data_IF_944991680002
#
_entry.id   IF_944991680002
#
_cell.length_a   1.000
_cell.length_b   1.000
_cell.length_c   1.000
_cell.angle_alpha   90.00
_cell.angle_beta   90.00
_cell.angle_gamma   90.00
#
_symmetry.space_group_name_H-M   'P 1'
#
loop_
_entity.id
_entity.type
_entity.pdbx_description
1 polymer ?
#
# COMPACT_ATOMS: atom_id res chain seq x y z
N UNK A 1 24.80 -0.69 4.80
CA UNK A 1 24.28 -0.64 3.45
C UNK A 1 23.75 -2.59 3.40
N UNK A 2 22.23 -2.58 4.39
CA UNK A 2 22.51 -4.04 4.86
C UNK A 2 20.62 -4.49 4.93
N UNK A 3 19.91 -2.94 4.61
CA UNK A 3 18.33 -2.70 4.99
C UNK A 3 17.38 -4.07 3.81
N UNK A 4 17.93 -4.58 3.05
CA UNK A 4 17.25 -5.50 2.16
C UNK A 4 17.33 -7.20 2.83
N UNK A 5 18.06 -7.50 3.55
CA UNK A 5 17.90 -8.87 3.46
C UNK A 5 17.05 -9.09 4.73
N UNK A 6 17.16 -7.99 5.51
CA UNK A 6 16.43 -8.05 7.28
C UNK A 6 14.97 -7.71 6.66
N UNK A 7 14.60 -6.91 5.22
CA UNK A 7 13.24 -6.84 5.12
C UNK A 7 12.72 -8.03 3.77
N UNK A 8 13.53 -7.98 3.73
CA UNK A 8 12.92 -10.04 2.91
C UNK A 8 12.80 -11.31 3.89
N UNK A 9 13.44 -11.47 4.98
CA UNK A 9 13.34 -12.36 6.08
C UNK A 9 12.14 -12.03 6.67
N UNK A 10 11.58 -10.93 6.44
CA UNK A 10 10.54 -9.84 7.32
C UNK A 10 9.61 -10.51 6.31
N UNK A 11 9.62 -10.39 5.03
CA UNK A 11 8.15 -10.49 3.86
C UNK A 11 8.29 -12.18 3.77
N UNK A 12 9.00 -13.11 3.96
CA UNK A 12 9.03 -14.64 3.99
C UNK A 12 8.55 -15.11 5.20
N UNK A 13 8.85 -14.49 6.56
CA UNK A 13 8.54 -14.92 7.51
C UNK A 13 7.00 -14.35 7.91
N UNK A 14 6.30 -13.60 7.54
CA UNK A 14 4.67 -13.21 6.77
C UNK A 14 4.32 -13.69 5.99
N UNK A 15 4.37 -14.10 5.02
CA UNK A 15 3.88 -14.91 4.13
C UNK A 15 4.16 -16.55 4.90
N UNK A 16 4.78 -17.24 5.31
CA UNK A 16 4.64 -18.13 5.87
C UNK A 16 3.23 -18.55 7.41
N UNK A 17 3.55 -17.28 7.90
CA UNK A 17 2.49 -17.10 8.92
C UNK A 17 0.79 -16.92 8.04
N UNK A 18 1.15 -16.04 7.67
CA UNK A 18 -0.25 -16.72 6.74
C UNK A 18 -0.92 -17.40 6.16
N UNK A 19 0.31 -18.36 5.74
CA UNK A 19 -0.50 -19.60 4.96
C UNK A 19 -0.41 -20.77 6.55
N UNK A 20 0.01 -20.62 7.56
CA UNK A 20 -0.15 -21.84 8.96
C UNK A 20 -1.17 -20.92 9.22
N UNK A 21 -1.58 -19.80 9.15
CA UNK A 21 -3.31 -19.32 9.62
C UNK A 21 -4.49 -19.22 8.47
N UNK A 22 -3.63 -20.06 7.22
CA UNK A 22 -4.64 -20.46 6.31
C UNK A 22 -5.38 -19.11 6.03
N UNK A 23 -4.94 -18.06 6.12
CA UNK A 23 -5.32 -16.53 5.64
C UNK A 23 -4.89 -16.50 4.08
N UNK A 24 -4.20 -17.63 3.58
CA UNK A 24 -3.80 -17.24 2.33
C UNK A 24 -3.29 -18.81 1.77
N UNK A 25 -3.30 -18.98 0.45
CA UNK A 25 -2.64 -20.33 0.26
C UNK A 25 -1.46 -20.16 -0.24
N UNK A 26 -0.70 -21.37 -0.38
CA UNK A 26 0.82 -21.22 -0.89
C UNK A 26 1.09 -20.96 -2.48
N UNK A 27 0.06 -20.97 -3.28
CA UNK A 27 -0.18 -20.51 -4.49
C UNK A 27 -0.55 -18.91 -4.46
N UNK A 28 -1.26 -18.29 -3.85
CA UNK A 28 -1.68 -16.70 -3.19
C UNK A 28 -0.02 -15.88 -2.34
N UNK A 29 0.45 -16.74 -1.99
CA UNK A 29 1.60 -16.46 -1.79
C UNK A 29 3.17 -16.68 -2.51
N UNK A 30 2.92 -17.42 -3.55
CA UNK A 30 3.67 -17.66 -4.92
C UNK A 30 3.94 -16.41 -5.77
N UNK A 31 2.37 -16.21 -5.78
CA UNK A 31 1.89 -15.07 -6.82
C UNK A 31 2.30 -13.78 -6.11
N UNK A 32 2.77 -13.41 -4.63
CA UNK A 32 2.75 -12.38 -4.28
C UNK A 32 4.30 -12.23 -3.85
N UNK A 33 5.22 -13.33 -4.52
CA UNK A 33 6.30 -13.65 -4.46
C UNK A 33 6.71 -12.59 -5.75
N UNK A 34 6.20 -13.17 -6.97
CA UNK A 34 6.40 -12.82 -8.12
C UNK A 34 6.03 -10.97 -8.85
N UNK A 35 4.89 -10.93 -7.83
CA UNK A 35 4.39 -9.48 -7.82
C UNK A 35 5.69 -8.69 -7.38
N UNK A 36 6.23 -9.03 -6.05
CA UNK A 36 6.93 -8.20 -5.44
C UNK A 36 8.29 -8.30 -6.34
N UNK A 37 8.98 -8.93 -7.11
CA UNK A 37 9.84 -8.75 -8.15
C UNK A 37 9.15 -8.36 -9.18
N UNK A 38 8.20 -8.84 -9.95
CA UNK A 38 8.14 -7.89 -10.79
C UNK A 38 7.53 -6.63 -10.96
N UNK A 39 6.88 -6.08 -9.92
CA UNK A 39 6.48 -4.84 -9.93
C UNK A 39 7.15 -3.71 -8.94
N UNK A 40 8.26 -4.44 -8.41
CA UNK A 40 9.40 -3.57 -7.29
C UNK A 40 8.50 -3.62 -5.74
N UNK A 41 7.15 -4.31 -5.84
CA UNK A 41 6.57 -4.07 -4.86
C UNK A 41 6.56 -4.55 -3.52
N UNK A 42 6.03 -4.41 -1.95
CA UNK A 42 6.99 -5.84 -1.35
C UNK A 42 5.65 -7.00 -1.15
N UNK A 43 5.96 -8.27 -0.77
CA UNK A 43 4.89 -8.94 -1.13
C UNK A 43 3.73 -9.29 -0.54
N UNK A 44 3.50 -8.09 1.36
CA UNK A 44 2.46 -7.76 1.96
C UNK A 44 1.86 -6.42 0.46
N UNK A 45 2.31 -5.42 0.32
CA UNK A 45 1.19 -4.73 -0.53
C UNK A 45 0.85 -5.34 -1.59
N UNK A 46 1.53 -6.16 -2.65
CA UNK A 46 0.77 -7.35 -3.43
C UNK A 46 -0.26 -7.78 -3.43
N UNK A 47 -0.58 -8.69 -1.67
CA UNK A 47 -0.90 -9.79 -1.26
C UNK A 47 -2.44 -8.67 -0.91
N UNK A 48 -2.17 -7.31 -0.32
CA UNK A 48 -3.29 -6.13 -0.35
C UNK A 48 -3.95 -5.56 -1.53
N UNK A 49 -2.84 -5.06 -2.61
CA UNK A 49 -3.39 -4.86 -4.01
C UNK A 49 -4.49 -5.74 -4.53
N UNK A 50 -3.97 -7.04 -4.26
CA UNK A 50 -5.35 -7.76 -4.84
C UNK A 50 -6.57 -8.36 -4.02
N UNK A 51 -6.59 -7.79 -2.97
CA UNK A 51 -7.77 -7.70 -1.79
C UNK A 51 -7.50 -9.46 -1.18
N UNK A 52 -6.47 -9.94 -1.49
CA UNK A 52 -6.53 -11.12 -0.37
C UNK A 52 -6.04 -11.12 1.24
N UNK A 53 -5.65 -9.83 1.40
CA UNK A 53 -5.95 -10.05 2.67
C UNK A 53 -5.95 -8.53 3.00
N UNK A 54 -6.45 -7.76 4.49
CA UNK A 54 -6.59 -6.56 4.98
C UNK A 54 -6.07 -5.52 5.39
N UNK A 55 -5.88 -4.14 5.88
CA UNK A 55 -4.74 -3.75 7.28
C UNK A 55 -4.80 -4.21 8.79
N UNK A 56 -5.96 -5.00 8.51
CA UNK A 56 -6.37 -5.38 10.07
C UNK A 56 -5.70 -6.63 10.12
N UNK A 57 -5.78 -7.30 9.35
CA UNK A 57 -5.19 -8.31 9.38
C UNK A 57 -3.34 -8.50 9.20
N UNK A 58 -2.97 -7.42 8.09
CA UNK A 58 -1.76 -7.52 8.15
C UNK A 58 -1.38 -7.21 9.65
N UNK A 59 -1.96 -5.63 10.57
CA UNK A 59 -1.57 -5.27 11.89
C UNK A 59 -1.18 -6.51 12.37
N UNK A 60 -2.26 -7.66 13.04
CA UNK A 60 -2.32 -8.82 13.69
C UNK A 60 -1.23 -9.54 13.49
N UNK A 61 -0.35 -9.83 11.95
CA UNK A 61 0.56 -10.95 11.94
C UNK A 61 2.29 -10.21 11.31
N UNK A 62 1.82 -8.64 11.20
CA UNK A 62 3.10 -8.46 10.94
C UNK A 62 2.99 -6.72 11.66
N UNK A 63 2.85 -6.29 13.17
CA UNK A 63 3.07 -5.35 14.05
C UNK A 63 4.22 -4.64 13.83
N UNK A 64 5.27 -4.88 13.11
CA UNK A 64 6.06 -4.22 12.92
C UNK A 64 5.81 -3.18 11.85
N UNK A 65 4.33 -3.55 11.04
CA UNK A 65 4.41 -2.34 9.65
C UNK A 65 3.47 -1.66 10.13
N UNK A 66 2.95 -1.51 11.52
CA UNK A 66 2.13 -0.32 12.17
C UNK A 66 3.30 0.59 12.39
N UNK A 67 4.12 0.56 12.96
CA UNK A 67 5.31 1.25 13.61
C UNK A 67 5.52 2.37 12.98
N UNK A 68 5.97 1.77 11.10
CA UNK A 68 6.21 2.61 10.00
C UNK A 68 4.92 3.45 9.66
N UNK A 69 3.64 3.13 9.84
CA UNK A 69 2.79 4.03 9.77
C UNK A 69 2.06 5.16 10.64
N UNK A 70 2.23 5.08 12.07
CA UNK A 70 1.62 6.05 13.11
C UNK A 70 2.64 7.29 12.66
N UNK A 71 3.81 7.62 11.64
CA UNK A 71 4.76 8.46 11.01
C UNK A 71 3.89 9.28 9.31
N UNK A 72 2.95 7.79 9.20
CA UNK A 72 1.91 8.44 7.48
C UNK A 72 0.89 8.57 8.51
N UNK A 73 1.19 9.83 8.79
CA UNK A 73 -0.48 10.65 8.59
C UNK A 73 -1.60 10.30 8.02
N UNK A 74 -2.95 9.84 8.22
CA UNK A 74 -3.99 9.47 7.49
C UNK A 74 -4.36 10.66 6.57
N UNK A 75 -4.16 10.87 5.08
CA UNK A 75 -4.31 11.68 4.55
C UNK A 75 -5.77 11.90 4.87
N UNK A 76 -6.10 13.20 5.69
CA UNK A 76 -6.95 13.57 6.00
C UNK A 76 -7.27 14.13 4.62
N UNK A 77 -8.01 13.78 3.99
CA UNK A 77 -8.24 14.25 2.43
C UNK A 77 -9.34 15.65 3.01
N UNK A 78 -8.81 16.42 3.08
CA UNK A 78 -9.35 17.81 3.94
C UNK A 78 -10.10 17.91 2.62
N UNK A 79 -11.47 17.62 2.48
CA UNK A 79 -12.13 18.17 1.22
C UNK A 79 -12.41 20.05 1.05
N UNK A 80 -11.83 20.64 1.85
CA UNK A 80 -11.36 21.84 1.91
C UNK A 80 -10.47 22.14 0.57
N UNK A 81 -9.62 21.42 0.25
CA UNK A 81 -8.51 21.15 -0.17
C UNK A 81 -9.08 20.78 -1.36
N UNK A 82 -10.05 19.77 -2.13
CA UNK A 82 -10.72 19.55 -3.17
C UNK A 82 -11.32 20.64 -3.86
N UNK A 83 -11.93 20.89 -3.06
CA UNK A 83 -12.55 22.19 -3.57
C UNK A 83 -11.83 23.19 -3.99
N UNK A 84 -10.92 24.01 -3.47
CA UNK A 84 -9.96 24.88 -3.33
C UNK A 84 -9.45 24.25 -5.18
N UNK A 85 -8.88 23.06 -5.32
CA UNK A 85 -8.13 22.58 -5.92
C UNK A 85 -9.18 22.59 -7.46
N UNK A 86 -10.12 22.41 -7.38
CA UNK A 86 -10.97 22.12 -8.42
C UNK A 86 -11.50 23.89 -8.99
N UNK A 87 -11.78 24.42 -8.18
CA UNK A 87 -11.93 25.90 -8.41
C UNK A 87 -10.77 26.52 -8.88
N UNK A 88 -9.69 26.13 -8.40
CA UNK A 88 -8.22 26.60 -9.28
C UNK A 88 -8.15 26.04 -10.85
N UNK A 89 -8.30 24.90 -10.86
CA UNK A 89 -8.82 24.39 -12.17
C UNK A 89 -9.63 24.87 -13.30
N UNK A 90 -10.59 25.02 -12.81
CA UNK A 90 -12.02 25.71 -13.66
C UNK A 90 -11.66 26.67 -14.08
N UNK A 91 -10.60 28.21 -12.96
CA UNK A 91 -10.50 29.35 -13.54
C UNK A 91 -8.97 29.30 -14.32
N UNK A 92 -8.25 27.95 -14.65
CA UNK A 92 -7.47 27.66 -15.51
C UNK A 92 -7.52 27.52 -17.13
N UNK A 93 -8.88 26.84 -16.52
CA UNK A 93 -9.68 26.06 -18.10
C UNK A 93 -10.46 27.49 -18.46
N UNK A 94 -11.06 27.93 -18.01
CA UNK A 94 -11.37 29.48 -18.34
C UNK A 94 -10.33 30.18 -19.18
N UNK A 95 -9.67 30.69 -18.85
CA UNK A 95 -8.48 31.28 -18.60
C UNK A 95 -7.87 30.70 -20.03
N UNK A 96 -7.67 29.31 -20.40
CA UNK A 96 -7.14 28.28 -21.68
C UNK A 96 -8.15 28.67 -22.31
N UNK A 97 -8.88 28.58 -22.40
CA UNK A 97 -10.61 28.46 -23.04
C UNK A 97 -10.77 30.07 -23.92
N UNK A 98 -10.46 31.09 -22.90
CA UNK A 98 -10.31 32.14 -23.58
C UNK A 98 -11.34 33.33 -23.59
N UNK A 99 -12.35 32.10 -22.54
CA UNK A 99 -13.47 32.78 -21.94
C UNK A 99 -12.97 34.11 -21.05
N UNK A 100 -12.62 34.99 -21.19
CA UNK A 100 -12.77 36.15 -20.09
C UNK A 100 -13.63 37.59 -20.80
#
# INVERSE_FOLDING_TARGET
>A
MSTSSEQDNRAESLLQALIEKQVITTAQAEVARYDAVSQGVTPWDSLRIRGWINETVLMEHAPWLGKTKEDANPVNINIDSYEENLKRYEELMREMLGQV
#
